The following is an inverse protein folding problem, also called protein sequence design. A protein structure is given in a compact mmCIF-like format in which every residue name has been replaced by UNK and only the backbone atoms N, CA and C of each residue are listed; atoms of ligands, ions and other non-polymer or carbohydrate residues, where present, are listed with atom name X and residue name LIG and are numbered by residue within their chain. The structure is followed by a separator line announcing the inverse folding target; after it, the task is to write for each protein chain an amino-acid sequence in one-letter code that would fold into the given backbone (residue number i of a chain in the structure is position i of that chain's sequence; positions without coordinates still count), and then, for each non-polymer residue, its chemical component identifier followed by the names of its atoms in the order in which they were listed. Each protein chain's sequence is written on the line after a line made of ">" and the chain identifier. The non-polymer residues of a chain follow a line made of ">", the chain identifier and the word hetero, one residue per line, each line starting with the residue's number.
data_IF_080213911638
#
_entry.id   IF_080213911638
#
_cell.length_a   1.000
_cell.length_b   1.000
_cell.length_c   1.000
_cell.angle_alpha   90.00
_cell.angle_beta   90.00
_cell.angle_gamma   90.00
#
_symmetry.space_group_name_H-M   'P 1'
#
loop_
_entity.id
_entity.type
_entity.pdbx_description
1 polymer ?
#
# COMPACT_ATOMS: atom_id res chain seq x y z
N UNK A 1 34.07 25.69 30.45
CA UNK A 1 33.27 25.04 30.61
C UNK A 1 32.02 25.88 29.87
N UNK A 2 31.70 25.25 28.61
CA UNK A 2 30.77 25.74 27.89
C UNK A 2 29.86 25.70 27.97
N UNK A 3 28.63 26.19 28.96
CA UNK A 3 27.36 25.67 29.51
C UNK A 3 26.29 25.59 27.87
N UNK A 4 26.21 24.38 28.05
CA UNK A 4 25.42 24.31 26.74
C UNK A 4 24.02 24.64 26.84
N UNK A 5 23.32 26.02 25.98
CA UNK A 5 22.07 25.87 25.86
C UNK A 5 21.15 24.74 25.66
N UNK A 6 20.33 24.91 27.04
CA UNK A 6 18.70 24.04 26.68
C UNK A 6 17.84 25.18 26.49
N UNK A 7 17.15 24.24 25.53
CA UNK A 7 15.70 24.73 24.74
C UNK A 7 14.82 23.92 24.54
N UNK A 8 13.88 24.19 24.75
CA UNK A 8 12.37 23.40 24.64
C UNK A 8 11.69 23.36 23.16
N UNK A 9 11.81 22.88 22.78
CA UNK A 9 10.28 23.00 21.62
C UNK A 9 9.20 22.44 21.57
N UNK A 10 8.27 23.54 21.23
CA UNK A 10 6.27 23.01 21.31
C UNK A 10 6.23 22.70 19.70
N UNK A 11 5.51 21.21 19.57
CA UNK A 11 5.16 21.00 18.77
C UNK A 11 3.20 20.74 19.15
N UNK A 12 2.81 21.69 18.51
CA UNK A 12 1.29 21.91 18.83
C UNK A 12 1.12 22.40 19.98
N UNK A 13 0.19 21.74 21.21
CA UNK A 13 -0.19 21.72 21.96
C UNK A 13 1.17 21.01 23.53
N UNK A 14 1.91 20.31 22.69
CA UNK A 14 3.04 19.64 23.70
C UNK A 14 3.94 20.18 23.93
N UNK A 15 4.79 20.42 25.08
CA UNK A 15 5.94 20.95 25.43
C UNK A 15 7.30 19.50 25.26
N UNK A 16 7.97 19.77 24.48
CA UNK A 16 8.84 18.48 24.67
C UNK A 16 10.96 19.44 24.97
N UNK A 17 11.33 18.63 25.83
CA UNK A 17 12.52 19.22 26.31
C UNK A 17 13.09 19.18 27.97
N UNK A 18 13.97 19.71 28.44
CA UNK A 18 15.14 20.57 27.16
C UNK A 18 15.59 19.44 26.65
N UNK A 19 16.64 20.31 25.80
CA UNK A 19 17.37 19.60 25.00
C UNK A 19 18.53 20.13 24.45
N UNK A 20 19.82 19.95 24.32
CA UNK A 20 21.14 20.68 24.22
C UNK A 20 20.80 21.47 23.00
N UNK A 21 21.70 22.62 22.87
CA UNK A 21 21.65 23.04 21.41
C UNK A 21 22.39 22.08 20.19
N UNK A 22 23.41 21.77 20.50
CA UNK A 22 23.87 20.44 19.46
C UNK A 22 23.24 19.65 19.29
N UNK A 23 22.04 19.11 19.89
CA UNK A 23 21.28 17.95 19.24
C UNK A 23 20.19 18.69 18.56
N UNK A 24 20.04 19.55 18.99
CA UNK A 24 18.46 20.24 18.30
C UNK A 24 19.30 21.16 16.68
N UNK A 25 20.51 21.19 16.82
CA UNK A 25 21.73 21.05 15.34
C UNK A 25 21.84 20.14 14.49
N UNK A 26 22.08 19.22 15.13
CA UNK A 26 21.77 17.98 14.56
C UNK A 26 20.57 17.62 13.79
N UNK A 27 19.26 17.51 15.10
CA UNK A 27 18.23 17.54 14.18
C UNK A 27 17.59 18.55 12.90
N UNK A 28 18.43 19.76 13.05
CA UNK A 28 18.17 20.43 12.13
C UNK A 28 18.60 20.10 10.64
N UNK A 29 19.92 19.27 10.90
CA UNK A 29 20.79 19.14 9.82
C UNK A 29 20.10 17.49 9.08
N UNK A 30 19.59 17.07 10.44
CA UNK A 30 18.77 15.36 10.13
C UNK A 30 17.54 16.26 9.26
N UNK A 31 16.99 17.04 9.42
CA UNK A 31 15.44 17.22 8.81
C UNK A 31 14.53 16.90 9.75
N UNK A 32 14.84 16.15 10.65
CA UNK A 32 14.00 16.33 12.13
C UNK A 32 13.35 17.15 12.94
N UNK A 33 13.66 18.52 12.58
CA UNK A 33 12.97 19.50 13.37
C UNK A 33 12.67 21.00 11.96
N UNK A 34 11.97 21.53 12.18
CA UNK A 34 11.85 22.93 11.27
C UNK A 34 12.30 23.87 12.09
N UNK A 35 13.19 24.73 10.90
CA UNK A 35 13.19 26.23 11.68
C UNK A 35 12.30 27.40 12.30
N UNK A 36 11.15 26.92 11.88
CA UNK A 36 10.03 27.53 12.20
C UNK A 36 9.25 26.73 13.16
N UNK A 37 9.88 25.79 14.02
CA UNK A 37 9.10 25.33 15.06
C UNK A 37 9.28 26.11 16.40
N UNK A 38 8.39 26.44 17.16
CA UNK A 38 8.19 26.93 18.43
C UNK A 38 9.53 26.57 19.13
N UNK A 39 10.00 27.50 20.06
CA UNK A 39 11.25 27.09 20.86
C UNK A 39 11.36 27.87 21.84
N UNK A 40 11.57 27.46 22.83
CA UNK A 40 11.46 28.51 24.23
C UNK A 40 12.64 28.21 25.28
N UNK A 41 13.82 28.69 25.45
CA UNK A 41 14.89 29.02 26.40
C UNK A 41 14.32 30.03 27.89
N UNK A 42 15.16 29.44 29.22
CA UNK A 42 15.09 30.02 29.97
C UNK A 42 15.09 31.36 30.02
N UNK A 43 14.21 32.00 31.27
CA UNK A 43 14.47 33.47 30.75
C UNK A 43 13.71 34.13 29.63
N UNK A 44 12.88 33.42 28.78
CA UNK A 44 12.12 33.82 27.64
C UNK A 44 10.43 34.43 27.79
N UNK A 45 9.79 35.32 27.24
CA UNK A 45 8.61 36.13 27.66
C UNK A 45 7.46 35.09 27.07
N UNK A 46 8.04 35.12 25.76
CA UNK A 46 6.54 34.15 25.27
C UNK A 46 7.70 32.87 23.94
N UNK A 47 7.19 32.05 23.55
CA UNK A 47 7.74 30.80 22.90
C UNK A 47 8.14 31.82 21.45
N UNK A 48 9.33 31.55 20.76
CA UNK A 48 9.50 32.16 19.34
C UNK A 48 9.99 31.04 18.42
N UNK A 49 10.44 31.25 17.07
CA UNK A 49 11.04 30.43 16.33
C UNK A 49 12.31 29.99 16.59
N UNK A 50 12.19 28.51 16.00
CA UNK A 50 13.64 27.86 16.35
C UNK A 50 14.92 28.77 15.70
N UNK A 51 14.19 29.39 14.18
CA UNK A 51 15.51 30.26 13.63
C UNK A 51 16.11 31.35 14.42
N UNK A 52 14.84 32.16 15.37
CA UNK A 52 15.31 33.61 15.92
C UNK A 52 16.53 32.96 16.95
N UNK A 53 15.98 31.87 17.84
CA UNK A 53 16.45 31.60 19.22
C UNK A 53 17.70 31.10 18.91
N UNK A 54 18.22 30.42 17.51
CA UNK A 54 19.54 30.38 17.38
C UNK A 54 20.40 31.17 16.98
N UNK A 55 19.47 32.07 16.53
CA UNK A 55 20.08 33.66 15.72
C UNK A 55 20.55 32.87 14.16
N UNK A 56 19.66 32.03 13.47
CA UNK A 56 19.91 31.43 11.92
C UNK A 56 19.04 32.46 11.28
N UNK A 57 19.21 32.82 10.37
CA UNK A 57 19.10 33.07 8.87
C UNK A 57 17.37 32.98 8.90
N UNK A 58 17.05 33.67 8.95
CA UNK A 58 15.45 32.72 8.50
C UNK A 58 15.48 31.91 6.98
N UNK A 59 14.64 30.83 7.32
CA UNK A 59 14.31 30.37 6.09
C UNK A 59 13.39 31.17 5.02
N UNK A 60 14.23 31.68 3.93
CA UNK A 60 13.94 32.51 2.98
C UNK A 60 12.56 32.94 2.66
N UNK A 61 11.42 33.67 3.57
CA UNK A 61 10.30 33.35 2.92
C UNK A 61 9.97 33.74 1.53
N UNK A 62 9.42 33.27 0.41
CA UNK A 62 9.60 33.06 -0.94
C UNK A 62 8.92 34.70 -0.95
N UNK A 63 9.81 35.57 -2.17
CA UNK A 63 9.49 36.86 -1.87
C UNK A 63 7.60 37.09 -1.80
N UNK A 64 7.17 38.78 -1.95
CA UNK A 64 6.04 38.73 -1.08
C UNK A 64 5.38 38.50 -3.33
N UNK A 65 4.73 37.74 -3.47
CA UNK A 65 4.41 37.21 -4.85
C UNK A 65 3.19 38.53 -5.68
N UNK A 66 4.09 38.26 -6.98
CA UNK A 66 3.65 39.68 -7.57
C UNK A 66 1.45 39.11 -8.03
N UNK A 67 0.80 40.31 -7.47
CA UNK A 67 -0.35 40.01 -7.92
C UNK A 67 -0.85 39.52 -9.12
N UNK A 68 -0.88 38.32 -9.28
CA UNK A 68 -1.13 37.37 -10.32
C UNK A 68 -0.77 35.59 -10.16
N UNK A 69 -0.03 35.63 -9.22
CA UNK A 69 0.16 34.05 -9.12
C UNK A 69 -0.50 33.01 -8.64
N UNK A 70 -2.10 33.56 -8.54
CA UNK A 70 -3.15 32.67 -7.66
C UNK A 70 -3.28 31.30 -8.85
N UNK A 71 -2.52 31.41 -9.78
CA UNK A 71 -2.61 30.25 -11.00
C UNK A 71 -0.85 28.70 -11.12
N UNK A 72 -0.14 29.75 -9.79
CA UNK A 72 0.74 28.28 -9.71
C UNK A 72 0.83 27.75 -8.73
N UNK A 73 0.22 26.72 -9.10
CA UNK A 73 0.29 25.27 -8.01
C UNK A 73 1.57 25.76 -7.48
N UNK A 74 2.34 24.90 -6.07
CA UNK A 74 3.51 24.50 -6.11
C UNK A 74 3.64 22.97 -7.10
N UNK A 75 4.61 22.67 -7.47
CA UNK A 75 5.31 21.90 -8.22
C UNK A 75 4.47 20.57 -7.16
N UNK A 76 4.37 20.34 -6.33
CA UNK A 76 3.78 19.46 -5.46
C UNK A 76 1.90 19.13 -5.37
N UNK A 77 1.64 20.40 -5.62
CA UNK A 77 -0.01 20.32 -5.72
C UNK A 77 -0.18 20.01 -7.02
N UNK A 78 0.42 20.41 -7.83
CA UNK A 78 0.52 20.11 -9.48
C UNK A 78 1.00 18.85 -9.48
N UNK A 79 1.65 17.82 -8.98
CA UNK A 79 1.87 16.53 -8.93
C UNK A 79 0.95 15.91 -8.25
N UNK A 80 0.10 16.58 -7.06
CA UNK A 80 -0.71 15.61 -6.60
C UNK A 80 -1.92 15.45 -7.27
N UNK A 81 -2.07 16.90 -8.10
CA UNK A 81 -3.53 17.10 -8.79
C UNK A 81 -4.04 16.16 -10.14
N UNK A 82 -2.12 15.80 -10.34
CA UNK A 82 -2.07 15.25 -11.82
C UNK A 82 -2.15 13.61 -11.38
N UNK A 83 -2.25 13.54 -10.37
CA UNK A 83 -2.13 11.54 -10.10
C UNK A 83 -3.82 11.78 -10.51
N UNK A 84 -4.41 10.64 -11.39
CA UNK A 84 -5.57 10.24 -11.44
C UNK A 84 -6.07 9.49 -10.26
N UNK A 85 -7.55 9.49 -10.08
CA UNK A 85 -8.35 8.83 -8.88
C UNK A 85 -8.12 7.06 -8.89
N UNK A 86 -7.48 7.02 -7.82
CA UNK A 86 -7.48 5.80 -7.83
C UNK A 86 -8.56 4.66 -6.95
N UNK A 87 -9.12 3.57 -7.39
CA UNK A 87 -10.32 2.98 -6.94
C UNK A 87 -10.63 2.89 -5.79
N UNK A 88 -11.05 4.02 -5.01
CA UNK A 88 -11.28 3.96 -3.44
C UNK A 88 -11.93 2.81 -2.56
N UNK A 89 -12.51 1.77 -3.32
CA UNK A 89 -13.54 0.83 -2.68
C UNK A 89 -12.89 0.36 -1.86
N UNK A 90 -13.88 0.27 -0.57
CA UNK A 90 -12.71 -0.35 0.70
C UNK A 90 -12.42 -2.07 -0.04
N UNK A 91 -11.56 -2.54 0.84
CA UNK A 91 -10.93 -3.52 0.48
C UNK A 91 -12.24 -5.10 0.94
N UNK A 92 -13.12 -4.69 1.81
CA UNK A 92 -13.64 -5.40 2.97
C UNK A 92 -15.27 -5.45 1.85
N UNK A 93 -15.48 -4.71 1.53
CA UNK A 93 -16.58 -4.29 -0.16
C UNK A 93 -16.30 -5.12 -1.29
N UNK A 94 -15.22 -5.00 -1.42
CA UNK A 94 -14.90 -6.13 -2.58
C UNK A 94 -14.75 -7.27 -2.12
N UNK A 95 -14.17 -7.81 -1.20
CA UNK A 95 -14.38 -8.91 -1.05
C UNK A 95 -15.92 -9.42 -0.97
N UNK A 96 -17.21 -8.46 0.01
CA UNK A 96 -18.46 -8.78 -0.03
C UNK A 96 -19.18 -9.23 -1.32
N UNK A 97 -18.75 -7.94 -2.15
CA UNK A 97 -19.20 -8.26 -3.69
C UNK A 97 -18.27 -9.46 -4.39
N UNK A 98 -17.33 -10.05 -4.36
CA UNK A 98 -17.31 -11.42 -4.39
C UNK A 98 -18.37 -12.77 -4.44
N UNK A 99 -18.87 -12.59 -3.01
CA UNK A 99 -20.20 -13.44 -2.75
C UNK A 99 -20.97 -13.40 -3.25
N UNK A 100 -22.02 -12.48 -3.91
CA UNK A 100 -22.78 -12.56 -4.59
C UNK A 100 -22.62 -12.69 -6.30
N UNK A 101 -21.50 -12.32 -7.03
CA UNK A 101 -20.92 -12.78 -8.16
C UNK A 101 -20.06 -13.82 -7.92
N UNK A 102 -20.30 -14.76 -7.17
CA UNK A 102 -19.76 -16.30 -7.39
C UNK A 102 -18.19 -16.06 -7.70
N UNK A 103 -17.40 -15.23 -7.29
CA UNK A 103 -16.02 -14.85 -7.49
C UNK A 103 -16.17 -14.19 -8.79
N UNK A 104 -16.76 -13.92 -9.70
CA UNK A 104 -16.62 -12.94 -10.95
C UNK A 104 -15.80 -11.44 -10.54
N UNK A 105 -16.59 -11.25 -9.63
CA UNK A 105 -15.78 -9.78 -9.07
C UNK A 105 -14.38 -9.84 -9.00
N UNK A 106 -13.54 -10.94 -7.99
CA UNK A 106 -12.29 -11.28 -7.88
C UNK A 106 -11.56 -11.28 -8.97
N UNK A 107 -12.26 -11.76 -10.27
CA UNK A 107 -11.34 -12.23 -11.57
C UNK A 107 -11.34 -10.89 -12.19
N UNK A 108 -12.26 -9.93 -11.93
CA UNK A 108 -12.70 -8.56 -12.72
C UNK A 108 -12.06 -7.25 -12.52
N UNK A 109 -11.73 -7.57 -10.94
CA UNK A 109 -11.23 -6.22 -9.81
C UNK A 109 -9.40 -6.21 -10.06
N UNK A 110 -8.76 -6.85 -10.45
CA UNK A 110 -7.48 -6.65 -11.06
C UNK A 110 -7.32 -6.18 -12.03
N UNK A 111 -7.89 -6.04 -12.69
CA UNK A 111 -8.23 -5.61 -14.45
C UNK A 111 -8.14 -3.90 -13.84
N UNK A 112 -9.22 -3.78 -12.88
CA UNK A 112 -9.65 -2.31 -12.57
C UNK A 112 -8.35 -1.76 -12.04
N UNK A 113 -7.86 -2.33 -11.10
CA UNK A 113 -6.56 -1.80 -10.23
C UNK A 113 -5.73 -1.93 -11.41
N UNK A 114 -5.53 -2.64 -12.71
CA UNK A 114 -4.09 -2.33 -13.46
C UNK A 114 -4.32 -1.34 -14.20
N UNK A 115 -5.73 -1.08 -14.48
CA UNK A 115 -6.15 0.07 -15.20
C UNK A 115 -5.38 1.08 -14.89
N UNK A 116 -5.65 1.51 -13.11
CA UNK A 116 -5.50 2.92 -12.89
C UNK A 116 -3.94 2.52 -12.93
N UNK A 117 -2.95 1.73 -12.75
CA UNK A 117 -1.82 1.58 -12.30
C UNK A 117 -1.66 1.79 -13.73
N UNK A 118 -2.04 1.24 -15.22
CA UNK A 118 -1.29 2.10 -16.19
C UNK A 118 -1.58 3.17 -17.08
N UNK A 119 -2.63 4.23 -16.27
CA UNK A 119 -2.86 5.55 -15.76
C UNK A 119 -1.57 6.36 -15.21
N UNK A 120 -1.11 5.79 -13.88
CA UNK A 120 0.19 6.36 -13.26
C UNK A 120 1.37 6.20 -14.23
N UNK A 121 1.33 4.87 -14.61
CA UNK A 121 2.98 4.33 -15.06
C UNK A 121 2.34 3.35 -16.45
N UNK A 122 2.76 4.18 -17.43
CA UNK A 122 2.40 3.76 -18.90
C UNK A 122 3.32 2.59 -19.16
N UNK A 123 4.76 2.54 -18.56
CA UNK A 123 5.48 1.16 -18.41
C UNK A 123 5.25 -0.04 -17.82
N UNK A 124 4.18 0.08 -17.26
CA UNK A 124 3.74 -1.08 -16.41
C UNK A 124 3.28 -2.33 -17.32
N UNK A 125 3.64 -3.21 -16.98
CA UNK A 125 3.50 -4.69 -17.83
C UNK A 125 2.34 -5.35 -16.80
N UNK A 126 1.97 -5.00 -15.66
CA UNK A 126 0.78 -5.80 -15.22
C UNK A 126 -0.90 -6.15 -15.91
N UNK A 127 -1.00 -5.66 -16.80
CA UNK A 127 -1.98 -5.88 -17.37
C UNK A 127 -1.73 -6.87 -18.49
N UNK A 128 -0.40 -7.14 -18.96
CA UNK A 128 -0.14 -8.47 -20.56
C UNK A 128 -0.07 -9.39 -19.13
N UNK A 129 0.43 -9.47 -17.97
CA UNK A 129 0.45 -10.41 -17.00
C UNK A 129 -1.46 -11.18 -16.30
N UNK A 130 -1.83 -9.96 -16.40
CA UNK A 130 -3.03 -10.11 -16.39
C UNK A 130 -4.11 -10.89 -17.46
N UNK A 131 -3.89 -10.35 -18.40
CA UNK A 131 -4.30 -11.28 -19.56
C UNK A 131 -3.64 -12.43 -19.64
N UNK A 132 -2.85 -12.59 -19.87
CA UNK A 132 -2.32 -14.09 -19.42
C UNK A 132 -2.55 -15.34 -19.17
N UNK A 133 -2.90 -14.45 -17.88
CA UNK A 133 -3.25 -15.52 -16.42
C UNK A 133 -4.75 -15.87 -17.27
N UNK A 134 -5.80 -14.65 -17.67
CA UNK A 134 -6.56 -14.92 -18.02
C UNK A 134 -7.19 -16.00 -19.17
N UNK A 135 -5.94 -15.75 -20.11
CA UNK A 135 -6.34 -16.86 -20.79
C UNK A 135 -5.82 -18.08 -21.14
N UNK A 136 -4.51 -18.22 -20.10
CA UNK A 136 -4.96 -19.55 -19.50
C UNK A 136 -5.88 -20.55 -18.56
N UNK A 137 -6.32 -19.33 -17.37
CA UNK A 137 -7.92 -19.95 -16.94
C UNK A 137 -8.99 -20.50 -17.97
N UNK A 138 -9.11 -18.86 -19.23
CA UNK A 138 -10.33 -20.11 -20.18
C UNK A 138 -9.53 -20.99 -20.60
N UNK A 139 -8.54 -21.55 -20.87
CA UNK A 139 -7.74 -22.40 -21.91
C UNK A 139 -7.72 -23.52 -21.35
N UNK A 140 -7.70 -23.96 -19.72
CA UNK A 140 -7.86 -24.92 -19.06
C UNK A 140 -9.43 -25.34 -18.86
N UNK A 141 -10.52 -23.92 -18.67
CA UNK A 141 -11.99 -24.42 -18.98
C UNK A 141 -12.85 -25.12 -20.00
N UNK A 142 -12.31 -24.16 -20.96
CA UNK A 142 -11.97 -24.89 -22.80
C UNK A 142 -12.00 -26.48 -22.62
N UNK A 143 -10.73 -26.15 -22.65
CA UNK A 143 -10.53 -27.83 -22.70
C UNK A 143 -10.77 -28.75 -21.48
N UNK A 144 -11.52 -28.40 -20.42
CA UNK A 144 -12.11 -29.45 -19.96
C UNK A 144 -13.49 -29.62 -20.22
N UNK A 145 -13.89 -28.71 -20.53
CA UNK A 145 -15.40 -28.56 -21.25
C UNK A 145 -15.60 -29.59 -22.57
N UNK A 146 -14.76 -29.30 -23.44
CA UNK A 146 -14.36 -30.18 -24.65
C UNK A 146 -13.93 -31.46 -24.30
N UNK A 147 -12.95 -32.10 -23.12
CA UNK A 147 -12.88 -33.19 -23.03
C UNK A 147 -14.05 -33.57 -22.57
N UNK A 148 -14.74 -33.20 -21.82
CA UNK A 148 -16.44 -33.68 -21.29
C UNK A 148 -17.62 -33.97 -22.47
N UNK A 149 -17.20 -33.57 -23.80
CA UNK A 149 -18.14 -33.90 -24.48
C UNK A 149 -17.58 -34.73 -25.46
N UNK A 150 -15.96 -34.70 -25.65
CA UNK A 150 -15.20 -35.64 -26.40
C UNK A 150 -15.26 -37.43 -25.79
N UNK A 151 -15.36 -37.39 -24.63
CA UNK A 151 -15.38 -38.18 -23.38
C UNK A 151 -16.61 -39.10 -23.33
N UNK A 152 -16.72 -40.36 -24.11
CA UNK A 152 -18.10 -41.33 -23.55
C UNK A 152 -17.93 -42.40 -22.21
N UNK A 153 -16.82 -42.65 -21.45
CA UNK A 153 -16.05 -43.27 -20.68
C UNK A 153 -16.65 -42.64 -19.15
N UNK A 154 -16.34 -43.64 -17.98
CA UNK A 154 -16.67 -43.72 -16.94
C UNK A 154 -16.85 -41.93 -16.12
N UNK A 155 -16.45 -41.42 -16.42
CA UNK A 155 -16.57 -39.99 -15.55
C UNK A 155 -15.79 -38.91 -15.12
N UNK A 156 -14.66 -40.20 -15.04
CA UNK A 156 -13.04 -39.66 -14.31
C UNK A 156 -12.29 -39.12 -14.81
N UNK A 157 -11.75 -38.05 -14.96
CA UNK A 157 -10.52 -37.63 -16.15
C UNK A 157 -9.34 -38.45 -15.41
N UNK A 158 -8.59 -38.53 -16.72
CA UNK A 158 -7.23 -39.20 -16.55
C UNK A 158 -6.06 -38.80 -15.66
N UNK A 159 -4.75 -39.63 -15.36
CA UNK A 159 -4.20 -38.35 -14.29
C UNK A 159 -3.22 -38.03 -15.13
N UNK A 160 -2.82 -38.21 -16.26
CA UNK A 160 -2.29 -37.15 -17.15
C UNK A 160 -2.81 -35.91 -17.43
N UNK A 161 -4.36 -35.96 -17.80
CA UNK A 161 -4.94 -34.53 -17.55
C UNK A 161 -4.75 -33.60 -16.43
N UNK A 162 -5.13 -34.91 -15.07
CA UNK A 162 -5.12 -33.75 -13.83
C UNK A 162 -3.61 -33.19 -13.81
N UNK A 163 -2.55 -33.90 -13.98
CA UNK A 163 -1.36 -33.46 -14.09
C UNK A 163 -1.23 -32.24 -14.73
N UNK A 164 -1.61 -32.70 -15.91
CA UNK A 164 -1.22 -31.42 -17.35
C UNK A 164 -2.28 -29.96 -16.60
N UNK A 165 -3.38 -30.17 -16.37
CA UNK A 165 -4.14 -29.19 -15.17
C UNK A 165 -3.65 -28.16 -14.32
N UNK A 166 -3.11 -29.33 -13.49
CA UNK A 166 -2.18 -28.54 -12.51
C UNK A 166 -0.86 -27.56 -12.73
N UNK A 167 0.15 -28.38 -13.96
CA UNK A 167 0.69 -27.54 -14.05
C UNK A 167 0.56 -26.29 -14.42
N UNK A 168 -0.29 -26.03 -15.84
CA UNK A 168 -0.86 -24.75 -16.14
C UNK A 168 -1.91 -24.33 -14.95
N UNK A 169 -2.30 -24.41 -14.11
CA UNK A 169 -2.76 -23.64 -12.98
C UNK A 169 -1.87 -23.05 -12.02
N UNK A 170 -0.57 -23.75 -12.19
CA UNK A 170 0.52 -23.36 -11.61
C UNK A 170 1.04 -22.16 -12.31
N UNK A 171 1.55 -22.40 -13.25
CA UNK A 171 2.12 -21.18 -14.31
C UNK A 171 0.32 -20.18 -14.44
N UNK A 172 -0.37 -20.03 -14.80
CA UNK A 172 -1.70 -19.15 -14.61
C UNK A 172 -1.19 -18.56 -12.71
N UNK A 173 -1.28 -19.17 -12.26
CA UNK A 173 -0.81 -18.71 -10.27
C UNK A 173 0.16 -17.95 -10.52
N UNK A 174 1.43 -18.16 -11.01
CA UNK A 174 2.31 -17.61 -11.16
C UNK A 174 2.33 -16.03 -12.18
N UNK A 175 1.98 -16.01 -13.34
CA UNK A 175 1.16 -14.85 -13.89
C UNK A 175 0.85 -13.90 -12.88
N UNK A 176 -0.50 -14.44 -12.26
CA UNK A 176 -1.21 -13.36 -11.31
C UNK A 176 -0.13 -13.15 -10.67
N UNK A 177 0.83 -13.72 -9.36
CA UNK A 177 1.41 -12.68 -8.69
C UNK A 177 2.49 -11.96 -9.09
N UNK A 178 3.15 -12.54 -10.78
CA UNK A 178 4.10 -11.42 -11.37
C UNK A 178 2.91 -10.32 -11.51
N UNK A 179 2.00 -10.36 -12.04
CA UNK A 179 1.11 -8.84 -12.37
C UNK A 179 0.75 -8.08 -11.05
N UNK A 180 0.58 -8.65 -9.51
CA UNK A 180 0.71 -8.24 -8.69
C UNK A 180 2.31 -7.20 -8.20
N UNK A 181 2.79 -8.11 -8.31
CA UNK A 181 4.24 -7.60 -7.87
C UNK A 181 4.45 -6.38 -8.53
N UNK A 182 4.37 -6.70 -9.91
CA UNK A 182 4.57 -5.57 -11.42
C UNK A 182 3.51 -4.18 -10.64
N UNK A 183 2.51 -4.22 -10.42
CA UNK A 183 1.42 -3.35 -9.80
C UNK A 183 2.75 -2.81 -8.64
N UNK A 184 2.33 -3.24 -7.46
CA UNK A 184 3.16 -2.84 -6.53
C UNK A 184 4.23 -2.13 -6.76
N UNK A 185 5.28 -2.31 -7.40
CA UNK A 185 6.55 -2.00 -7.97
C UNK A 185 6.65 -1.04 -8.49
N UNK A 186 5.39 -0.44 -9.77
CA UNK A 186 4.78 0.43 -10.24
C UNK A 186 4.19 1.78 -9.26
N UNK A 187 3.63 1.37 -8.23
CA UNK A 187 3.32 2.18 -7.31
C UNK A 187 4.02 3.03 -6.40
N UNK A 188 5.25 1.99 -6.06
CA UNK A 188 6.42 2.54 -4.84
C UNK A 188 7.20 3.75 -6.44
N UNK A 189 7.53 3.34 -7.42
CA UNK A 189 8.28 4.05 -8.21
C UNK A 189 7.42 5.75 -8.34
N UNK A 190 5.92 5.34 -8.40
CA UNK A 190 5.26 6.73 -8.83
C UNK A 190 4.81 7.64 -7.34
N UNK A 191 4.83 6.63 -6.26
CA UNK A 191 4.35 7.72 -5.03
C UNK A 191 5.39 8.22 -4.51
N UNK A 192 6.57 7.52 -4.32
CA UNK A 192 7.59 8.10 -3.37
C UNK A 192 8.15 9.44 -3.90
N UNK A 193 8.19 9.91 -5.02
CA UNK A 193 8.98 10.98 -5.73
C UNK A 193 7.74 12.12 -5.16
N UNK A 194 6.34 11.65 -4.81
CA UNK A 194 5.44 12.36 -4.02
C UNK A 194 5.38 12.29 -3.02
N UNK A 195 6.54 11.91 -2.03
CA UNK A 195 6.75 12.06 -0.71
C UNK A 195 5.63 10.90 0.16
N UNK A 196 4.97 10.13 -0.94
CA UNK A 196 4.10 9.08 -0.32
C UNK A 196 5.14 7.43 -0.05
N UNK A 197 5.50 6.68 1.13
CA UNK A 197 6.59 5.62 1.17
C UNK A 197 5.08 4.59 0.91
N UNK A 198 4.65 3.99 -0.18
CA UNK A 198 3.51 2.91 0.76
C UNK A 198 3.96 1.67 0.63
N UNK A 199 4.21 1.16 2.38
CA UNK A 199 4.74 0.21 2.84
C UNK A 199 3.82 -1.47 2.26
N UNK A 200 4.39 -1.60 0.89
CA UNK A 200 4.11 -3.06 0.50
C UNK A 200 4.76 -3.58 1.11
N UNK A 201 3.96 -5.38 1.75
CA UNK A 201 4.96 -6.25 2.08
C UNK A 201 4.94 -7.20 0.85
N UNK A 202 5.88 -7.63 0.77
CA UNK A 202 5.86 -9.07 -0.16
C UNK A 202 5.39 -10.15 0.15
N UNK A 203 5.29 -10.60 1.34
CA UNK A 203 4.67 -11.78 2.14
C UNK A 203 3.01 -11.39 1.64
N UNK A 204 2.70 -10.22 2.15
CA UNK A 204 1.32 -9.92 2.47
C UNK A 204 0.63 -9.92 0.87
N UNK A 205 1.56 -9.44 0.30
CA UNK A 205 0.65 -9.36 -1.39
C UNK A 205 1.03 -10.33 -1.72
N UNK A 206 1.77 -11.57 -1.18
CA UNK A 206 1.86 -12.62 -2.40
C UNK A 206 0.79 -13.64 -1.73
N UNK A 207 0.25 -13.44 -0.38
CA UNK A 207 -1.03 -14.12 0.31
C UNK A 207 -2.25 -13.37 -0.12
N UNK A 208 -2.11 -12.15 -0.08
CA UNK A 208 -3.76 -11.17 -0.65
C UNK A 208 -3.39 -10.78 -1.54
N UNK A 209 -3.23 -10.77 -2.25
CA UNK A 209 -2.72 -9.89 -3.66
C UNK A 209 -3.83 -8.85 -4.08
N UNK A 210 -5.02 -9.15 -4.54
CA UNK A 210 -5.88 -8.41 -4.56
C UNK A 210 -6.80 -7.20 -3.90
N UNK A 211 -6.57 -8.03 -2.82
CA UNK A 211 -7.30 -7.00 -1.59
C UNK A 211 -6.33 -6.21 -0.84
N UNK A 212 -5.26 -6.43 -1.16
CA UNK A 212 -4.05 -5.73 -0.42
C UNK A 212 -3.21 -4.93 -0.82
N UNK A 213 -3.41 -4.90 -2.00
CA UNK A 213 -3.46 -3.85 -3.02
C UNK A 213 -4.50 -2.81 -3.06
N UNK A 214 -5.98 -3.35 -2.89
CA UNK A 214 -7.46 -2.34 -2.77
C UNK A 214 -6.65 -1.80 -1.80
N UNK A 215 -6.64 -1.99 -0.36
CA UNK A 215 -6.26 -1.42 0.73
C UNK A 215 -5.22 -0.50 0.51
N UNK A 216 -4.12 -0.53 -0.17
CA UNK A 216 -3.29 0.51 -0.93
C UNK A 216 -3.59 1.35 -1.63
N UNK A 217 -4.40 1.21 -2.53
CA UNK A 217 -5.18 1.91 -3.29
C UNK A 217 -6.12 2.92 -2.80
N UNK A 218 -6.69 2.51 -1.92
CA UNK A 218 -8.05 3.65 -1.17
C UNK A 218 -6.88 4.37 0.49
N UNK A 219 -5.67 3.73 0.64
CA UNK A 219 -5.01 5.28 1.34
C UNK A 219 -4.47 5.69 0.62
N UNK A 220 -3.90 5.38 -0.65
CA UNK A 220 -4.00 6.57 -1.67
C UNK A 220 -4.86 7.47 -2.00
N UNK A 221 -6.31 7.04 -2.20
CA UNK A 221 -7.17 7.93 -2.03
C UNK A 221 -7.47 9.03 -0.97
N UNK A 222 -7.63 8.73 -0.18
CA UNK A 222 -7.56 8.87 1.27
C UNK A 222 -6.34 10.37 1.45
N UNK A 223 -5.24 9.87 0.94
CA UNK A 223 -4.00 10.96 0.78
C UNK A 223 -4.33 12.01 -0.05
N UNK A 224 -4.93 11.58 -1.30
CA UNK A 224 -5.32 12.81 -2.11
C UNK A 224 -5.98 13.25 -1.67
N UNK A 225 -7.38 12.65 -1.42
CA UNK A 225 -8.57 13.56 -0.62
C UNK A 225 -8.17 14.36 0.43
N UNK A 226 -7.24 14.02 1.56
CA UNK A 226 -7.48 14.85 2.99
C UNK A 226 -5.63 15.33 3.39
N UNK A 227 -5.13 14.78 1.81
CA UNK A 227 -3.58 15.49 2.57
C UNK A 227 -3.27 14.62 3.59
N UNK A 228 -3.82 13.59 4.33
CA UNK A 228 -3.34 12.92 5.26
C UNK A 228 -2.35 11.85 5.03
N UNK A 229 -1.39 11.04 5.78
CA UNK A 229 -0.73 9.66 5.24
C UNK A 229 -1.65 8.62 6.64
N UNK A 230 -2.00 9.31 7.89
CA UNK A 230 -2.42 8.48 8.82
C UNK A 230 -3.68 7.88 8.59
N UNK A 231 -4.31 7.01 9.45
CA UNK A 231 -3.74 5.42 9.61
C UNK A 231 -3.06 5.00 8.58
N UNK A 232 -1.60 4.39 8.86
CA UNK A 232 -1.39 3.59 7.54
C UNK A 232 -2.18 2.46 6.79
N UNK A 233 -1.55 1.98 5.73
CA UNK A 233 -2.28 1.00 5.04
C UNK A 233 -2.60 -0.42 5.96
N UNK A 234 -3.57 -0.67 5.23
CA UNK A 234 -4.37 -1.94 6.36
C UNK A 234 -3.31 -3.23 6.82
N UNK A 235 -2.33 -3.40 6.81
CA UNK A 235 -1.21 -4.47 6.76
C UNK A 235 -1.33 -5.59 7.79
N UNK A 236 -1.86 -4.80 8.87
CA UNK A 236 -1.92 -5.75 10.02
C UNK A 236 -3.53 -6.47 10.21
N UNK A 237 -4.22 -5.70 9.79
CA UNK A 237 -5.45 -6.56 9.29
C UNK A 237 -5.58 -8.16 8.79
N UNK A 238 -5.00 -8.10 7.39
CA UNK A 238 -4.58 -8.88 7.05
C UNK A 238 -4.29 -9.65 7.25
N UNK A 239 -2.85 -10.30 8.40
CA UNK A 239 -2.33 -10.84 9.00
C UNK A 239 -3.46 -11.36 10.43
N UNK A 240 -4.30 -10.99 10.74
CA UNK A 240 -5.11 -10.99 11.82
C UNK A 240 -6.45 -11.89 11.19
N UNK A 241 -6.75 -11.65 9.64
CA UNK A 241 -7.74 -12.65 8.90
C UNK A 241 -6.87 -13.96 8.70
N UNK A 242 -5.18 -14.11 8.29
CA UNK A 242 -4.67 -15.26 8.36
C UNK A 242 -4.81 -15.91 9.29
N UNK A 243 -4.19 -15.52 10.12
CA UNK A 243 -3.59 -16.25 11.41
C UNK A 243 -4.85 -16.96 12.28
N UNK A 244 -5.95 -16.61 12.33
CA UNK A 244 -7.51 -16.90 13.03
C UNK A 244 -8.37 -18.07 12.17
N UNK A 245 -8.15 -18.34 10.80
CA UNK A 245 -8.85 -19.57 10.36
C UNK A 245 -7.74 -20.30 10.16
N UNK A 246 -6.43 -20.37 9.75
CA UNK A 246 -5.63 -21.15 10.18
C UNK A 246 -5.06 -22.17 11.46
N UNK A 247 -5.03 -20.88 12.67
CA UNK A 247 -4.90 -21.41 13.63
C UNK A 247 -6.77 -22.55 14.23
N UNK A 248 -7.63 -22.08 13.88
CA UNK A 248 -9.24 -22.65 13.58
C UNK A 248 -8.90 -24.41 13.33
N UNK A 249 -8.66 -23.95 11.51
CA UNK A 249 -7.72 -25.18 11.08
C UNK A 249 -7.05 -26.28 11.98
N UNK A 250 -6.02 -25.78 12.84
CA UNK A 250 -5.12 -26.73 12.86
C UNK A 250 -5.26 -27.31 14.63
N UNK A 251 -6.03 -26.31 14.75
CA UNK A 251 -6.85 -27.14 16.19
C UNK A 251 -7.96 -28.05 15.76
N UNK A 252 -9.22 -28.02 14.82
CA UNK A 252 -9.77 -29.02 14.49
C UNK A 252 -8.78 -30.34 13.64
N UNK A 253 -8.18 -29.74 12.93
CA UNK A 253 -6.92 -30.86 12.54
C UNK A 253 -6.86 -31.84 14.13
N UNK A 254 -6.12 -30.97 14.48
CA UNK A 254 -5.41 -31.91 15.68
C UNK A 254 -6.55 -32.45 17.17
N UNK A 255 -7.78 -31.83 17.26
CA UNK A 255 -8.81 -32.44 17.65
C UNK A 255 -9.40 -33.87 17.02
N UNK A 256 -9.24 -33.65 15.60
CA UNK A 256 -9.74 -34.98 14.40
C UNK A 256 -8.54 -36.01 14.50
N UNK A 257 -7.32 -35.85 14.74
CA UNK A 257 -6.25 -36.65 15.41
C UNK A 257 -6.47 -37.08 16.69
N UNK A 258 -6.55 -36.50 17.66
CA UNK A 258 -7.11 -37.09 19.01
C UNK A 258 -7.88 -38.09 18.79
N UNK A 259 -9.18 -37.93 18.51
CA UNK A 259 -10.32 -38.52 18.12
C UNK A 259 -10.29 -39.67 17.69
N UNK A 260 -9.19 -40.10 16.34
CA UNK A 260 -9.03 -40.86 15.63
C UNK A 260 -7.77 -42.06 16.07
N UNK A 261 -6.85 -41.34 16.90
CA UNK A 261 -6.06 -41.91 17.61
C UNK A 261 -6.75 -42.75 19.32
N UNK A 262 -7.32 -42.42 19.26
CA UNK A 262 -8.16 -43.17 20.50
C UNK A 262 -9.46 -44.19 20.07
N UNK A 263 -9.84 -44.58 19.14
CA UNK A 263 -10.41 -45.54 18.12
C UNK A 263 -9.85 -46.57 18.06
#
# INVERSE_FOLDING_TARGET
>A
MDQEREIWLGRGQEKFGPYAESVIRQWLIEGKVKLSMLAWVDGMESWRPLHEVLGLAPESTPPPMPPGAFGSLAPSDASVLALPEPPNLHWFLVLLLCIPTLGLMGVIWPFVQASWIKKIDPSSKATNWLIASMLLTVGVWVFAIVGQFADAGDGLPPISLIGFQGLVGLAQWACLIVAFFSMADSMRRVLTPLGLVPEIGGVTLFFFTTFYLQGQMSWVARWRATGRVDPPAPKAVFWVLWCVPVGVVLVVLLALMAALGHG
#
